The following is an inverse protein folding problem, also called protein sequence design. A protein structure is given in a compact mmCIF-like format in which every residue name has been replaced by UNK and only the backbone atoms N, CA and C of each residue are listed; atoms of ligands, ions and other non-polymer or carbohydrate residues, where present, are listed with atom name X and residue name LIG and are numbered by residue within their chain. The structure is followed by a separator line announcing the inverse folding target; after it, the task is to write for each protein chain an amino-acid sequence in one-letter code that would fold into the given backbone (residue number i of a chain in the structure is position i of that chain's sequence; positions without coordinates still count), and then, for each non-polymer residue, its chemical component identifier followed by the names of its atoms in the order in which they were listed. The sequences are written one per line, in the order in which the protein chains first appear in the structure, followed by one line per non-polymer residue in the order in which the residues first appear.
data_IF_000043169069
#
_entry.id   IF_000043169069
#
_cell.length_a   1.000
_cell.length_b   1.000
_cell.length_c   1.000
_cell.angle_alpha   90.00
_cell.angle_beta   90.00
_cell.angle_gamma   90.00
#
_symmetry.space_group_name_H-M   'P 1'
#
loop_
_entity.id
_entity.type
_entity.pdbx_description
1 polymer ?
#
# COMPACT_ATOMS: atom_id res chain seq x y z
N UNK A 1 13.82 -7.31 4.94
CA UNK A 1 12.39 -7.96 4.70
C UNK A 1 11.46 -8.14 5.91
N UNK A 2 11.97 -9.55 6.61
CA UNK A 2 11.76 -9.68 8.15
C UNK A 2 12.49 -8.46 9.34
N UNK A 3 13.41 -7.94 9.09
CA UNK A 3 13.75 -6.29 10.08
C UNK A 3 12.79 -5.49 9.92
N UNK A 4 12.20 -4.94 8.87
CA UNK A 4 11.74 -4.14 8.48
C UNK A 4 9.98 -4.61 9.13
N UNK A 5 9.38 -5.12 8.84
CA UNK A 5 8.35 -6.26 9.54
C UNK A 5 8.51 -6.12 10.68
N UNK A 6 9.51 -6.36 11.47
CA UNK A 6 9.79 -6.04 13.02
C UNK A 6 9.66 -4.81 13.36
N UNK A 7 10.38 -4.27 12.57
CA UNK A 7 10.17 -2.50 13.34
C UNK A 7 8.80 -2.14 13.08
N UNK A 8 7.88 -2.83 11.83
CA UNK A 8 6.63 -2.14 11.76
C UNK A 8 5.49 -2.88 12.82
N UNK A 9 5.58 -3.91 13.65
CA UNK A 9 5.20 -4.55 14.82
C UNK A 9 5.71 -3.73 15.77
N UNK A 10 7.32 -3.49 16.12
CA UNK A 10 7.37 -2.95 17.26
C UNK A 10 6.78 -1.18 17.25
N UNK A 11 6.43 -0.44 16.30
CA UNK A 11 5.77 0.50 16.54
C UNK A 11 4.70 0.50 16.60
N UNK A 12 3.82 -0.51 16.18
CA UNK A 12 2.52 -0.96 16.70
C UNK A 12 1.88 -0.78 15.15
N UNK A 13 2.08 -0.56 13.99
CA UNK A 13 1.93 -0.21 13.06
C UNK A 13 1.02 -0.85 12.12
N UNK A 14 1.32 -2.31 12.09
CA UNK A 14 0.63 -3.21 11.76
C UNK A 14 -0.08 -4.46 12.16
N UNK A 15 -1.11 -5.17 11.83
CA UNK A 15 -1.96 -6.17 12.51
C UNK A 15 -2.31 -7.59 11.47
N UNK A 16 -2.64 -8.29 12.31
CA UNK A 16 -3.12 -9.70 11.63
C UNK A 16 -4.40 -9.76 11.24
N UNK A 17 -4.40 -10.47 9.82
CA UNK A 17 -5.75 -10.19 9.13
C UNK A 17 -5.58 -11.67 8.64
N UNK A 18 -6.77 -11.92 8.59
CA UNK A 18 -7.48 -13.26 7.90
C UNK A 18 -8.73 -13.21 7.05
N UNK A 19 -8.61 -11.44 6.43
CA UNK A 19 -9.70 -11.43 6.03
C UNK A 19 -9.33 -11.99 4.23
N UNK A 20 -10.28 -12.51 3.94
CA UNK A 20 -10.04 -12.71 2.12
C UNK A 20 -10.24 -11.38 1.21
N UNK A 21 -10.06 -11.05 -0.01
CA UNK A 21 -10.25 -10.36 -0.95
C UNK A 21 -11.97 -10.64 -0.97
N UNK A 22 -12.75 -11.30 -0.99
CA UNK A 22 -13.92 -11.21 -1.69
C UNK A 22 -14.57 -10.99 -0.46
N UNK A 23 -14.50 -10.74 1.03
CA UNK A 23 -14.81 -10.40 2.15
C UNK A 23 -14.62 -8.60 2.21
N UNK A 24 -13.53 -8.61 1.77
CA UNK A 24 -13.24 -6.82 1.36
C UNK A 24 -14.26 -6.35 0.36
N UNK A 25 -13.86 -6.91 -0.97
CA UNK A 25 -14.89 -6.91 -2.01
C UNK A 25 -16.46 -6.51 -1.86
N UNK A 26 -16.91 -7.60 -0.75
CA UNK A 26 -18.42 -7.74 -0.23
C UNK A 26 -18.82 -6.35 0.56
N UNK A 27 -17.76 -5.53 0.72
CA UNK A 27 -17.90 -4.28 1.65
C UNK A 27 -18.63 -3.57 0.98
N UNK A 28 -18.02 -3.62 -0.44
CA UNK A 28 -18.53 -2.79 -1.56
C UNK A 28 -18.13 -0.99 -1.73
N UNK A 29 -16.76 -0.63 -0.60
CA UNK A 29 -15.98 0.27 -0.87
C UNK A 29 -14.97 0.08 -1.60
N UNK A 30 -15.50 1.23 -2.47
CA UNK A 30 -14.41 1.65 -3.74
C UNK A 30 -13.53 2.59 -3.63
N UNK A 31 -12.07 2.76 -4.00
CA UNK A 31 -11.27 3.55 -4.10
C UNK A 31 -11.93 4.57 -5.04
N UNK A 32 -11.59 5.78 -4.70
CA UNK A 32 -11.75 7.10 -5.59
C UNK A 32 -11.06 6.81 -6.94
N UNK A 33 -9.68 6.58 -6.84
CA UNK A 33 -8.72 6.11 -7.98
C UNK A 33 -9.00 4.37 -8.28
N UNK A 34 -9.21 4.20 -9.41
CA UNK A 34 -8.96 3.14 -9.73
C UNK A 34 -10.36 2.06 -9.37
N UNK A 35 -9.43 0.73 -9.68
CA UNK A 35 -10.52 -0.62 -9.24
C UNK A 35 -10.74 -1.51 -8.02
N UNK A 36 -10.26 -0.87 -7.24
CA UNK A 36 -9.27 -1.26 -5.85
C UNK A 36 -10.34 -1.04 -4.81
N UNK A 37 -10.97 -1.87 -4.25
CA UNK A 37 -11.90 -1.71 -2.76
C UNK A 37 -10.85 -1.61 -1.50
N UNK A 38 -11.53 -0.99 -1.08
CA UNK A 38 -11.19 -0.07 0.36
C UNK A 38 -10.99 -1.24 1.46
N UNK A 39 -9.86 -1.54 2.30
CA UNK A 39 -10.62 -2.16 3.54
C UNK A 39 -11.34 -1.61 4.52
N UNK A 40 -12.65 -1.80 5.10
CA UNK A 40 -13.83 -1.22 5.95
C UNK A 40 -13.00 -0.78 6.78
N UNK A 41 -13.25 0.86 7.42
CA UNK A 41 -13.08 1.03 8.36
C UNK A 41 -13.51 0.18 9.73
N UNK A 42 -14.25 -0.54 9.59
CA UNK A 42 -15.11 -1.33 10.79
C UNK A 42 -14.42 -2.43 10.90
N UNK A 43 -13.45 -3.30 9.83
CA UNK A 43 -12.84 -4.06 9.91
C UNK A 43 -11.21 -4.00 10.47
N UNK A 44 -10.78 -2.74 10.47
CA UNK A 44 -9.28 -2.10 10.99
C UNK A 44 -9.51 -1.93 12.48
N UNK A 45 -10.70 -1.69 13.11
CA UNK A 45 -10.88 -1.60 14.24
C UNK A 45 -10.67 -2.78 15.44
N UNK A 46 -10.54 -3.80 14.73
CA UNK A 46 -10.38 -5.19 15.45
C UNK A 46 -9.11 -5.58 15.40
N UNK A 47 -8.17 -4.76 15.53
CA UNK A 47 -6.55 -4.86 15.86
C UNK A 47 -6.09 -5.35 16.79
N UNK A 48 -6.64 -5.96 18.02
CA UNK A 48 -6.36 -6.22 19.34
C UNK A 48 -6.80 -7.84 19.35
N UNK A 49 -6.78 -8.75 18.45
CA UNK A 49 -7.27 -9.57 18.89
C UNK A 49 -6.78 -10.99 18.55
N UNK A 50 -5.28 -10.97 18.88
CA UNK A 50 -4.64 -11.76 18.54
C UNK A 50 -3.23 -12.00 19.36
N UNK A 51 -3.32 -11.65 20.91
CA UNK A 51 -2.51 -12.27 21.33
C UNK A 51 -1.83 -13.66 21.48
N UNK A 52 -0.45 -14.12 21.07
CA UNK A 52 -0.01 -15.36 21.39
C UNK A 52 -0.02 -16.27 20.20
N UNK A 53 -0.11 -15.56 19.23
CA UNK A 53 0.07 -16.09 17.99
C UNK A 53 1.59 -16.25 17.19
N UNK A 54 2.46 -17.11 16.95
CA UNK A 54 4.07 -16.97 16.37
C UNK A 54 4.02 -15.78 15.43
N UNK A 55 4.98 -14.88 15.68
CA UNK A 55 4.93 -13.74 14.25
C UNK A 55 6.22 -13.99 13.47
N UNK A 56 6.06 -13.97 12.29
CA UNK A 56 4.75 -13.79 11.62
C UNK A 56 3.93 -14.68 11.01
N UNK A 57 3.76 -15.83 11.41
CA UNK A 57 3.30 -17.06 11.64
C UNK A 57 2.47 -17.05 9.91
N UNK A 58 1.10 -18.19 9.83
CA UNK A 58 0.68 -17.81 9.24
C UNK A 58 -0.52 -17.20 8.54
N UNK A 59 -0.48 -16.17 8.36
CA UNK A 59 -1.68 -14.87 8.43
C UNK A 59 -1.12 -13.54 8.00
N UNK A 60 -1.74 -12.92 6.95
CA UNK A 60 -1.76 -11.88 6.09
C UNK A 60 -1.27 -11.00 7.37
N UNK A 61 -0.07 -9.84 7.18
CA UNK A 61 -0.14 -8.73 7.95
C UNK A 61 -0.42 -7.49 7.22
N UNK A 62 -1.48 -6.10 7.58
CA UNK A 62 -1.71 -5.36 7.23
C UNK A 62 -0.74 -3.73 8.00
N UNK A 63 -0.58 -3.15 7.18
CA UNK A 63 -0.45 -1.65 7.49
C UNK A 63 -1.92 -1.00 8.07
N UNK A 64 -1.54 -0.62 9.41
CA UNK A 64 -3.11 0.42 9.78
C UNK A 64 -2.72 1.68 9.24
N UNK A 65 -3.80 2.49 8.75
CA UNK A 65 -3.94 3.80 8.55
C UNK A 65 -5.05 4.48 9.30
N UNK A 66 -4.73 5.45 9.30
CA UNK A 66 -5.52 6.61 10.07
C UNK A 66 -6.91 7.35 8.56
N UNK A 67 -7.88 6.88 9.09
CA UNK A 67 -9.30 7.34 8.15
C UNK A 67 -8.82 9.27 7.97
N UNK A 68 -8.88 9.92 6.96
CA UNK A 68 -8.74 10.82 6.67
C UNK A 68 -7.62 12.09 7.02
N UNK A 69 -6.37 10.90 7.31
CA UNK A 69 -5.19 11.72 7.25
C UNK A 69 -4.46 11.27 5.16
N UNK A 70 -3.85 12.44 5.10
CA UNK A 70 -3.46 12.52 3.72
C UNK A 70 -1.81 12.12 3.46
N UNK A 71 -1.47 11.83 2.19
CA UNK A 71 -0.62 11.29 1.73
C UNK A 71 0.15 12.25 0.73
N UNK A 72 1.14 12.94 0.95
CA UNK A 72 1.30 13.89 -0.56
C UNK A 72 2.50 13.75 -0.97
N UNK A 73 2.57 13.81 -2.50
CA UNK A 73 3.59 13.20 -3.04
C UNK A 73 3.36 14.55 -4.11
N UNK A 74 4.79 14.84 -4.14
CA UNK A 74 5.39 15.97 -5.66
C UNK A 74 6.13 15.06 -6.31
N UNK A 75 5.08 15.19 -7.65
CA UNK A 75 5.27 14.37 -9.29
C UNK A 75 5.80 15.52 -10.16
N UNK A 76 7.04 14.40 -10.58
CA UNK A 76 7.83 15.56 -11.78
C UNK A 76 6.96 16.14 -12.91
N UNK A 77 5.44 15.19 -13.19
CA UNK A 77 4.79 15.44 -14.26
C UNK A 77 3.63 15.66 -13.61
N UNK A 78 2.83 15.30 -12.77
CA UNK A 78 1.65 15.80 -12.05
C UNK A 78 1.38 16.88 -11.21
N UNK A 79 2.65 17.38 -10.93
CA UNK A 79 2.87 18.65 -9.82
C UNK A 79 2.71 17.52 -8.58
N UNK A 80 1.61 18.02 -7.56
CA UNK A 80 1.60 17.58 -6.18
C UNK A 80 0.11 17.26 -6.52
N UNK A 81 0.16 15.90 -5.72
CA UNK A 81 -0.61 15.05 -5.61
C UNK A 81 -1.43 14.75 -4.17
N UNK A 82 -2.32 14.67 -3.44
CA UNK A 82 -2.59 14.25 -2.31
C UNK A 82 -3.84 13.45 -2.37
N UNK A 83 -3.17 12.38 -1.50
CA UNK A 83 -4.21 11.07 -1.55
C UNK A 83 -4.87 10.79 -0.82
N UNK A 84 -6.19 11.05 0.32
CA UNK A 84 -6.86 10.71 1.26
C UNK A 84 -7.26 9.45 1.93
N UNK A 85 -6.58 9.06 2.82
CA UNK A 85 -6.94 7.99 3.21
C UNK A 85 -8.09 7.21 4.02
N UNK A 86 -8.72 6.44 3.33
CA UNK A 86 -10.40 6.19 3.10
C UNK A 86 -10.97 6.42 2.22
N UNK A 87 -10.92 7.41 1.46
CA UNK A 87 -11.21 7.67 -0.39
C UNK A 87 -10.21 7.40 -1.13
N UNK A 88 -9.02 7.37 -1.32
CA UNK A 88 -8.32 6.44 -1.91
C UNK A 88 -7.35 5.27 -2.01
N UNK A 89 -7.30 5.09 -0.77
CA UNK A 89 -6.67 4.22 -0.31
C UNK A 89 -7.20 3.75 1.45
N UNK A 90 -6.59 2.77 1.98
CA UNK A 90 -6.67 2.09 3.39
C UNK A 90 -5.94 0.97 4.07
N UNK A 91 -5.96 0.81 4.63
CA UNK A 91 -5.25 -0.08 5.34
C UNK A 91 -4.90 -1.56 4.45
N UNK A 92 -3.55 -1.67 4.14
CA UNK A 92 -3.19 -2.49 2.93
C UNK A 92 -1.94 -3.51 3.00
N UNK A 93 -1.96 -4.42 2.39
CA UNK A 93 -1.16 -5.56 2.79
C UNK A 93 0.58 -5.27 2.75
N UNK A 94 0.80 -5.67 4.12
CA UNK A 94 2.55 -5.39 4.01
C UNK A 94 3.69 -7.12 3.95
N UNK A 95 2.49 -7.52 4.86
CA UNK A 95 3.48 -9.40 4.63
C UNK A 95 1.58 -10.04 4.76
N UNK A 96 2.43 -11.47 3.42
CA UNK A 96 1.41 -12.19 2.83
C UNK A 96 1.18 -13.77 3.94
N UNK A 97 0.30 -14.68 4.04
CA UNK A 97 0.16 -15.57 5.23
C UNK A 97 1.13 -16.88 4.71
N UNK A 98 1.99 -16.81 3.51
CA UNK A 98 2.96 -17.45 2.63
C UNK A 98 4.38 -17.33 3.23
N UNK A 99 4.67 -16.28 4.33
CA UNK A 99 5.78 -15.92 4.26
C UNK A 99 6.49 -15.22 3.70
N UNK A 100 6.03 -14.44 2.46
CA UNK A 100 6.37 -13.47 2.05
C UNK A 100 6.07 -11.92 2.00
N UNK A 101 6.71 -10.76 1.68
CA UNK A 101 6.98 -9.84 2.20
C UNK A 101 5.80 -9.34 0.97
N UNK A 102 4.73 -8.62 1.06
CA UNK A 102 3.82 -7.85 0.60
C UNK A 102 4.55 -6.85 -1.05
N UNK A 103 3.70 -6.79 -1.46
CA UNK A 103 4.64 -5.81 -3.05
C UNK A 103 4.94 -4.39 -2.27
N UNK A 104 4.22 -3.58 -1.52
CA UNK A 104 4.37 -2.13 -1.12
C UNK A 104 5.35 -2.41 -0.18
N UNK A 105 5.84 -3.42 0.75
CA UNK A 105 7.11 -3.34 1.81
C UNK A 105 7.95 -3.70 1.05
N UNK A 106 8.11 -4.97 0.00
CA UNK A 106 9.20 -5.23 -0.72
C UNK A 106 9.88 -4.35 -1.68
N UNK A 107 9.19 -3.66 -2.40
CA UNK A 107 9.48 -2.34 -3.31
C UNK A 107 10.36 -1.36 -2.12
N UNK A 108 9.37 -0.85 -1.16
CA UNK A 108 10.03 -0.14 0.03
C UNK A 108 11.53 -0.16 0.33
N UNK A 109 11.73 -1.58 0.64
CA UNK A 109 12.64 -1.78 1.40
C UNK A 109 13.91 -2.19 0.24
N UNK A 110 13.74 -2.77 -0.79
CA UNK A 110 14.51 -2.63 -1.99
C UNK A 110 14.85 -1.35 -2.07
N UNK A 111 14.01 -0.22 -2.38
CA UNK A 111 14.92 1.08 -3.25
C UNK A 111 15.22 1.83 -2.02
N UNK A 112 15.07 0.80 -0.91
CA UNK A 112 16.02 1.89 0.57
C UNK A 112 17.12 1.34 0.49
N UNK A 113 17.74 -0.07 0.36
CA UNK A 113 18.88 -0.87 0.27
C UNK A 113 19.81 -0.64 -0.73
N UNK A 114 18.68 -0.33 -2.04
CA UNK A 114 19.46 0.16 -3.32
C UNK A 114 19.84 1.74 -3.35
N UNK A 115 19.44 2.35 -2.04
CA UNK A 115 19.28 3.79 -2.63
C UNK A 115 19.11 4.53 -4.10
N UNK A 116 17.45 4.20 -4.37
CA UNK A 116 16.84 4.80 -5.42
C UNK A 116 16.36 5.97 -5.30
N UNK A 117 16.97 7.00 -5.84
CA UNK A 117 15.99 8.49 -5.85
C UNK A 117 15.37 8.87 -6.13
N UNK A 118 14.77 8.05 -8.10
CA UNK A 118 14.11 8.33 -8.26
C UNK A 118 13.48 7.04 -9.42
N UNK A 119 11.81 6.97 -9.18
CA UNK A 119 11.30 6.12 -9.62
C UNK A 119 10.47 7.13 -10.78
N UNK A 120 10.52 5.67 -12.09
CA UNK A 120 9.78 6.29 -13.54
C UNK A 120 8.88 5.07 -13.44
N UNK A 121 7.39 5.87 -13.36
CA UNK A 121 6.02 4.12 -13.28
C UNK A 121 4.97 4.60 -14.09
N UNK A 122 4.33 4.03 -14.16
CA UNK A 122 3.07 4.65 -15.02
C UNK A 122 1.58 4.75 -13.98
N UNK A 123 0.82 6.00 -14.09
CA UNK A 123 0.01 6.70 -13.15
C UNK A 123 -0.86 5.95 -12.59
N UNK A 124 -1.20 4.62 -12.75
CA UNK A 124 -1.71 3.28 -12.61
C UNK A 124 -1.39 2.62 -11.49
N UNK A 125 -0.09 3.50 -10.88
CA UNK A 125 0.58 2.91 -9.62
C UNK A 125 0.90 4.28 -8.70
N UNK A 126 -0.06 5.40 -8.90
CA UNK A 126 -0.44 6.40 -7.85
C UNK A 126 -0.58 6.10 -6.39
N UNK A 127 -1.43 5.24 -6.41
CA UNK A 127 -1.90 4.94 -5.23
C UNK A 127 -0.70 3.91 -4.33
N UNK A 128 -0.33 3.03 -4.79
CA UNK A 128 0.95 2.20 -4.31
C UNK A 128 1.68 3.14 -4.62
N UNK A 129 2.34 4.37 -4.43
CA UNK A 129 2.91 5.89 -4.67
C UNK A 129 3.04 5.91 -2.80
N UNK A 130 1.50 6.67 -2.78
CA UNK A 130 0.93 7.00 -1.97
C UNK A 130 1.39 5.92 -0.63
N UNK A 131 1.10 4.98 -0.65
CA UNK A 131 1.23 3.54 0.09
C UNK A 131 2.99 3.21 0.64
N UNK A 132 3.84 3.59 -0.51
CA UNK A 132 4.96 3.04 -0.29
C UNK A 132 5.48 4.89 0.32
N UNK A 133 5.47 5.85 -0.03
CA UNK A 133 5.47 6.86 0.88
C UNK A 133 5.28 7.29 2.24
N UNK A 134 4.16 6.57 2.53
CA UNK A 134 3.61 5.84 4.71
C UNK A 134 4.15 5.61 4.78
N UNK A 135 4.96 4.23 3.95
CA UNK A 135 6.08 3.03 4.29
C UNK A 135 7.50 3.68 4.46
N UNK A 136 8.24 4.71 3.46
CA UNK A 136 9.15 5.64 3.98
C UNK A 136 8.96 6.40 4.66
N UNK A 137 7.78 7.27 5.17
CA UNK A 137 7.79 8.28 6.53
C UNK A 137 7.91 6.83 7.54
N UNK A 138 7.05 5.94 7.51
CA UNK A 138 7.32 4.79 8.95
C UNK A 138 8.65 4.51 9.46
N UNK A 139 9.46 4.43 8.52
CA UNK A 139 10.74 3.63 8.76
C UNK A 139 11.63 4.92 9.04
N UNK A 140 11.21 6.54 8.89
CA UNK A 140 12.47 7.19 8.64
C UNK A 140 13.25 7.76 7.55
N UNK A 141 12.84 6.97 6.21
CA UNK A 141 13.89 7.25 4.85
C UNK A 141 13.39 7.87 4.12
N UNK A 142 14.23 8.38 3.51
CA UNK A 142 14.14 9.69 2.44
C UNK A 142 13.28 9.05 1.29
N UNK A 143 12.30 9.95 1.01
CA UNK A 143 11.13 9.57 -0.15
C UNK A 143 12.16 9.79 -1.34
N UNK A 144 11.75 8.76 -2.62
CA UNK A 144 12.81 9.10 -4.12
C UNK A 144 11.74 10.03 -4.32
N UNK A 145 12.34 10.56 -5.10
CA UNK A 145 11.32 11.43 -6.45
C UNK A 145 10.86 10.77 -7.32
N UNK A 146 9.40 11.05 -7.43
CA UNK A 146 8.35 10.17 -7.92
C UNK A 146 7.85 10.83 -9.37
N UNK A 147 8.15 10.17 -10.75
CA UNK A 147 7.62 10.71 -12.12
C UNK A 147 6.22 9.83 -12.60
N UNK A 148 4.92 9.81 -12.50
CA UNK A 148 4.31 9.29 -13.20
C UNK A 148 3.70 9.36 -14.34
N UNK A 149 4.38 8.41 -15.35
CA UNK A 149 3.84 8.93 -17.13
C UNK A 149 2.43 8.45 -17.14
N UNK A 150 2.06 9.01 -18.61
CA UNK A 150 0.83 8.79 -18.74
C UNK A 150 0.69 7.33 -19.13
N UNK A 151 -0.53 6.56 -18.99
CA UNK A 151 -0.91 5.17 -19.48
C UNK A 151 -1.33 5.54 -21.25
N UNK A 152 -0.77 4.19 -21.47
CA UNK A 152 -1.04 3.75 -22.87
C UNK A 152 -2.60 3.06 -23.10
N UNK A 153 -3.49 4.23 -24.02
CA UNK A 153 -4.86 3.85 -23.95
C UNK A 153 -5.07 2.85 -25.62
N UNK A 154 -5.58 1.84 -25.69
CA UNK A 154 -6.36 1.15 -27.09
C UNK A 154 -6.73 2.13 -27.36
N UNK A 155 -7.17 1.72 -28.83
CA UNK A 155 -8.87 2.61 -29.77
C UNK A 155 -9.89 3.21 -28.64
N UNK A 156 -10.38 2.07 -28.04
CA UNK A 156 -11.27 2.16 -27.04
C UNK A 156 -11.45 2.23 -26.16
N UNK A 157 -10.24 3.36 -25.69
CA UNK A 157 -9.77 4.30 -24.12
C UNK A 157 -9.79 3.14 -23.07
N UNK A 158 -9.38 1.60 -23.19
CA UNK A 158 -9.16 0.77 -22.27
C UNK A 158 -7.38 1.04 -22.15
N UNK A 159 -6.97 0.73 -21.12
CA UNK A 159 -5.74 0.95 -20.72
C UNK A 159 -5.20 -0.37 -21.68
N UNK A 160 -4.33 -0.09 -22.28
CA UNK A 160 -3.28 -1.58 -23.26
C UNK A 160 -2.78 -2.05 -21.20
N UNK A 161 -2.97 -3.54 -21.79
CA UNK A 161 -2.58 -4.64 -20.86
C UNK A 161 -1.67 -5.47 -21.71
N UNK A 162 -0.73 -5.98 -21.03
CA UNK A 162 -0.22 -7.61 -21.97
C UNK A 162 -0.91 -8.94 -21.94
N UNK A 163 -2.37 -8.79 -21.57
CA UNK A 163 -2.99 -9.81 -21.79
C UNK A 163 -3.92 -9.30 -22.75
N UNK A 164 -3.91 -9.98 -24.23
CA UNK A 164 -4.85 -9.93 -25.42
C UNK A 164 -5.69 -11.41 -25.06
#
# INVERSE_FOLDING_TARGET
YMDALLKLKDKGMIYPCARSRSEIKSAGIKSRLGDEYLFPKELSTQRNEREGEQFPGNTNWRLATNWGDEVKIVDGRLGEVILEVGSDFSDFLVWRKDGVAAYELATVVDDHLMKITEIVRGEDLLISSSRQCLLFDTFDWPRPEFFHGELLLASNGLKLSKTV
#
